data_IF_118058711623
#
_entry.id   IF_118058711623
#
_cell.length_a   1.000
_cell.length_b   1.000
_cell.length_c   1.000
_cell.angle_alpha   90.00
_cell.angle_beta   90.00
_cell.angle_gamma   90.00
#
_symmetry.space_group_name_H-M   'P 1'
#
loop_
_entity.id
_entity.type
_entity.pdbx_description
1 polymer ?
#
# COMPACT_ATOMS: atom_id res chain seq x y z
N UNK A 1 7.20 11.16 11.23
CA UNK A 1 6.95 10.69 10.23
C UNK A 1 5.88 9.55 10.44
N UNK A 2 6.71 7.91 11.10
CA UNK A 2 5.76 7.14 10.88
C UNK A 2 4.04 7.37 11.82
N UNK A 3 4.72 7.82 12.83
CA UNK A 3 3.48 7.84 14.12
C UNK A 3 2.12 8.93 13.64
N UNK A 4 2.71 10.14 12.93
CA UNK A 4 2.03 10.74 12.50
C UNK A 4 1.20 10.60 11.20
N UNK A 5 2.16 10.31 10.41
CA UNK A 5 1.30 9.58 9.17
C UNK A 5 0.62 8.56 9.11
N UNK A 6 0.47 7.34 9.93
CA UNK A 6 -0.02 6.21 10.48
C UNK A 6 -1.32 6.35 11.37
N UNK A 7 -1.32 7.17 12.20
CA UNK A 7 -2.62 7.92 12.85
C UNK A 7 -3.59 9.15 12.27
N UNK A 8 -3.21 9.78 10.85
CA UNK A 8 -3.42 10.73 11.03
C UNK A 8 -4.25 9.91 9.22
N UNK A 9 -4.04 8.79 8.61
CA UNK A 9 -4.29 8.31 7.75
C UNK A 9 -5.69 7.73 8.13
N UNK A 10 -5.71 6.97 9.35
CA UNK A 10 -6.57 6.28 9.93
C UNK A 10 -7.88 7.16 9.62
N UNK A 11 -7.95 8.66 10.35
CA UNK A 11 -9.33 9.18 10.26
C UNK A 11 -9.51 9.93 9.18
N UNK A 12 -9.11 9.63 7.41
CA UNK A 12 -9.05 9.78 6.21
C UNK A 12 -10.45 9.26 5.87
N UNK A 13 -11.49 9.63 5.43
CA UNK A 13 -12.42 9.19 4.72
C UNK A 13 -12.23 9.25 3.22
N UNK A 14 -11.08 9.99 2.59
CA UNK A 14 -10.94 10.12 1.03
C UNK A 14 -9.24 9.66 1.21
N UNK A 15 -9.60 8.75 -0.34
CA UNK A 15 -8.77 8.06 -0.49
C UNK A 15 -7.40 8.39 -0.72
N UNK A 16 -7.02 9.40 -1.89
CA UNK A 16 -5.88 9.94 -2.03
C UNK A 16 -5.54 11.05 -0.69
N UNK A 17 -6.06 11.28 0.45
CA UNK A 17 -5.51 11.72 1.18
C UNK A 17 -4.98 10.39 2.43
N UNK A 18 -5.77 9.34 2.60
CA UNK A 18 -5.33 8.26 3.33
C UNK A 18 -3.56 7.64 2.47
N UNK A 19 -3.83 7.94 0.90
CA UNK A 19 -2.83 7.64 0.52
C UNK A 19 -1.64 8.51 0.86
N UNK A 20 -1.55 9.98 1.29
CA UNK A 20 -0.97 10.39 0.76
C UNK A 20 0.13 10.37 2.53
N UNK A 21 -1.05 10.29 3.50
CA UNK A 21 -0.25 10.34 4.85
C UNK A 21 -0.21 8.89 4.87
N UNK A 22 -0.39 8.16 4.46
CA UNK A 22 0.27 6.33 4.22
C UNK A 22 1.58 6.70 3.59
N UNK A 23 2.18 7.64 2.69
CA UNK A 23 3.44 7.76 2.17
C UNK A 23 4.12 8.32 3.02
N UNK A 24 3.75 9.50 3.85
CA UNK A 24 4.38 9.99 4.94
C UNK A 24 5.08 9.12 5.93
N UNK A 25 4.05 7.61 6.42
CA UNK A 25 4.55 6.82 6.76
C UNK A 25 5.88 5.81 6.48
N UNK A 26 5.44 5.40 5.36
CA UNK A 26 6.35 4.52 4.34
C UNK A 26 7.79 5.46 4.29
N UNK A 27 7.32 6.69 4.38
CA UNK A 27 9.15 7.23 4.14
C UNK A 27 9.48 7.16 5.44
N UNK A 28 8.55 7.64 6.58
CA UNK A 28 9.69 7.60 7.91
C UNK A 28 9.80 5.58 8.02
N UNK A 29 9.58 4.47 7.08
CA UNK A 29 9.82 3.44 7.59
C UNK A 29 11.28 3.17 6.60
N UNK A 30 11.29 4.19 5.15
CA UNK A 30 12.31 4.02 4.64
C UNK A 30 13.62 4.56 4.92
N UNK A 31 13.57 6.13 5.98
CA UNK A 31 14.41 6.41 6.89
C UNK A 31 15.18 5.69 8.05
N UNK A 32 14.78 4.59 8.70
CA UNK A 32 14.57 3.56 9.46
C UNK A 32 16.22 3.23 8.57
N UNK A 33 15.80 2.31 7.52
CA UNK A 33 16.87 1.76 6.50
C UNK A 33 18.61 2.88 6.44
N UNK A 34 17.95 3.50 6.26
CA UNK A 34 19.12 4.80 6.08
C UNK A 34 19.92 4.73 7.45
N UNK A 35 19.20 5.02 8.17
CA UNK A 35 19.77 5.27 10.16
C UNK A 35 20.51 4.17 10.37
N UNK A 36 20.60 3.15 9.41
CA UNK A 36 21.39 1.73 9.57
C UNK A 36 22.59 2.10 8.84
N UNK A 37 23.10 3.07 8.20
CA UNK A 37 24.39 3.82 7.58
C UNK A 37 25.11 4.11 8.74
N UNK A 38 26.71 3.60 8.35
CA UNK A 38 27.29 3.30 7.57
C UNK A 38 27.22 1.76 6.80
N UNK A 39 26.28 1.06 7.39
CA UNK A 39 26.56 -0.62 6.77
C UNK A 39 25.44 -0.61 5.18
N UNK A 40 26.00 -1.52 4.80
CA UNK A 40 25.78 -1.56 2.97
C UNK A 40 24.20 -2.20 3.44
N UNK A 41 24.01 -2.94 4.23
CA UNK A 41 22.62 -3.56 4.27
C UNK A 41 21.00 -2.68 4.30
N UNK A 42 21.79 -1.38 4.88
CA UNK A 42 20.93 -0.75 5.52
C UNK A 42 20.35 0.04 4.06
N UNK A 43 21.70 0.33 3.47
CA UNK A 43 21.46 0.90 1.95
C UNK A 43 20.43 0.19 0.95
N UNK A 44 20.71 -1.25 0.59
CA UNK A 44 20.62 -2.19 0.12
C UNK A 44 18.55 -2.30 0.26
N UNK A 45 18.46 -2.82 1.98
CA UNK A 45 16.94 -2.81 2.46
C UNK A 45 16.00 -1.46 1.90
N UNK A 46 16.97 0.04 1.94
CA UNK A 46 16.21 1.42 2.01
C UNK A 46 15.95 0.87 0.02
N UNK A 47 17.02 0.97 -0.94
CA UNK A 47 16.87 0.93 -2.39
C UNK A 47 15.60 -0.18 -2.60
N UNK A 48 15.80 -1.54 -1.99
CA UNK A 48 14.65 -2.45 -2.23
C UNK A 48 13.03 -1.87 -1.86
N UNK A 49 12.92 -1.55 -0.40
CA UNK A 49 12.38 -0.93 -0.34
C UNK A 49 11.03 0.09 -0.90
N UNK A 50 12.34 1.20 -1.23
CA UNK A 50 11.28 2.42 -2.30
C UNK A 50 10.89 1.67 -3.46
N UNK A 51 12.00 0.86 -4.37
CA UNK A 51 11.47 0.39 -5.72
C UNK A 51 10.00 -0.87 -5.33
N UNK A 52 10.15 -1.24 -4.13
CA UNK A 52 8.66 -2.24 -4.25
C UNK A 52 6.98 -1.16 -3.55
N UNK A 53 7.96 -0.11 -2.98
CA UNK A 53 7.05 1.38 -2.81
C UNK A 53 6.45 1.52 -3.77
N UNK A 54 7.31 2.28 -4.64
CA UNK A 54 7.45 2.62 -6.04
C UNK A 54 6.34 2.16 -6.75
N UNK A 55 6.29 0.17 -6.82
CA UNK A 55 5.51 -0.29 -7.44
C UNK A 55 4.30 -0.26 -7.63
N UNK A 56 3.81 -0.42 -6.05
CA UNK A 56 2.87 -0.91 -5.60
C UNK A 56 1.96 0.33 -5.44
N UNK A 57 2.47 1.75 -5.28
CA UNK A 57 1.75 2.92 -5.63
C UNK A 57 1.84 3.35 -7.37
N UNK A 58 2.22 2.96 -7.95
CA UNK A 58 1.67 3.32 -9.49
C UNK A 58 0.87 1.99 -9.85
N UNK A 59 0.79 0.92 -9.37
CA UNK A 59 -0.03 -0.12 -9.20
C UNK A 59 -1.20 0.32 -8.24
N UNK A 60 -1.87 0.66 -7.49
CA UNK A 60 -2.69 1.23 -6.79
C UNK A 60 -3.61 2.42 -7.47
N UNK A 61 -2.92 3.73 -7.79
CA UNK A 61 -2.76 4.63 -8.84
C UNK A 61 -3.98 4.36 -9.43
N UNK A 62 -3.05 3.26 -10.66
CA UNK A 62 -3.81 2.56 -11.88
C UNK A 62 -5.28 2.23 -11.73
N UNK A 63 -5.64 1.43 -11.10
CA UNK A 63 -6.98 1.10 -10.47
C UNK A 63 -7.38 2.17 -9.71
N UNK A 64 -7.48 3.43 -8.63
CA UNK A 64 -7.76 3.99 -8.45
C UNK A 64 -8.68 4.97 -9.76
N UNK A 65 -7.47 5.26 -10.81
CA UNK A 65 -7.81 6.15 -12.08
C UNK A 65 -8.75 5.21 -13.43
N UNK A 66 -8.92 3.63 -13.08
CA UNK A 66 -9.23 2.87 -13.67
C UNK A 66 -10.82 3.01 -13.33
N UNK A 67 -11.13 3.74 -12.32
CA UNK A 67 -12.43 3.45 -11.43
C UNK A 67 -13.01 4.72 -11.95
N UNK A 68 -14.02 5.19 -12.49
CA UNK A 68 -14.82 6.46 -12.29
C UNK A 68 -16.55 6.09 -11.54
N UNK A 69 -16.79 7.58 -11.49
CA UNK A 69 -18.02 7.50 -10.85
C UNK A 69 -19.22 7.72 -12.13
N UNK A 70 -20.26 7.91 -12.71
CA UNK A 70 -21.17 8.01 -13.29
C UNK A 70 -21.04 9.91 -13.22
N UNK A 71 -20.38 10.11 -14.81
CA UNK A 71 -19.80 11.24 -15.23
C UNK A 71 -18.75 11.76 -15.58
N UNK A 72 -17.71 11.04 -15.65
CA UNK A 72 -16.15 11.45 -15.55
C UNK A 72 -15.19 12.14 -14.54
N UNK A 73 -16.51 11.92 -13.02
CA UNK A 73 -15.80 11.69 -11.76
C UNK A 73 -15.27 11.09 -11.12
N UNK A 74 -13.57 10.81 -10.81
CA UNK A 74 -12.61 10.16 -10.56
C UNK A 74 -13.08 9.83 -8.39
N UNK A 75 -13.13 8.64 -8.57
CA UNK A 75 -13.47 8.15 -7.45
C UNK A 75 -12.29 9.03 -5.85
N UNK A 76 -13.05 9.12 -5.01
CA UNK A 76 -12.35 10.08 -4.29
C UNK A 76 -12.51 9.87 -2.57
N UNK A 77 -14.10 9.16 -2.26
CA UNK A 77 -14.26 8.29 -1.46
C UNK A 77 -14.09 7.43 -0.96
N UNK A 78 -13.90 6.52 0.38
CA UNK A 78 -13.36 5.48 0.72
C UNK A 78 -14.83 4.78 0.11
N UNK A 79 -15.23 5.15 0.42
CA UNK A 79 -16.92 4.04 0.95
C UNK A 79 -17.54 3.83 -0.77
N UNK A 80 -17.18 4.52 -2.03
CA UNK A 80 -17.22 4.67 -3.10
C UNK A 80 -16.57 2.93 -3.45
N UNK A 81 -15.57 2.45 -3.02
CA UNK A 81 -15.11 1.02 -2.86
C UNK A 81 -16.10 0.03 -2.60
N UNK A 82 -17.23 0.21 -1.61
CA UNK A 82 -18.17 -0.97 -1.34
C UNK A 82 -18.77 -1.38 -2.57
N UNK A 83 -18.41 -2.68 -2.35
CA UNK A 83 -18.84 -3.82 -3.00
C UNK A 83 -18.70 -4.03 -4.51
N UNK A 84 -17.42 -3.16 -4.95
CA UNK A 84 -16.61 -3.05 -6.78
C UNK A 84 -16.16 -4.66 -6.78
N UNK A 85 -15.91 -5.57 -5.77
CA UNK A 85 -15.46 -7.10 -5.98
C UNK A 85 -16.78 -7.29 -7.35
N UNK A 86 -17.51 -7.07 -6.95
CA UNK A 86 -18.78 -8.03 -7.38
C UNK A 86 -18.98 -7.73 -9.00
N UNK A 87 -18.36 -6.30 -9.15
CA UNK A 87 -19.00 -5.63 -10.75
C UNK A 87 -17.41 -5.65 -11.23
N UNK A 88 -16.28 -5.57 -10.45
CA UNK A 88 -14.68 -5.62 -10.71
C UNK A 88 -13.73 -6.27 -10.10
N UNK A 89 -14.23 -7.95 -10.01
CA UNK A 89 -13.54 -8.46 -9.40
C UNK A 89 -12.06 -8.79 -9.65
N UNK A 90 -11.44 -8.59 -10.68
CA UNK A 90 -10.34 -8.90 -11.08
C UNK A 90 -9.25 -7.28 -10.72
N UNK A 91 -9.91 -5.62 -10.83
CA UNK A 91 -9.91 -5.08 -10.84
C UNK A 91 -9.53 -4.49 -8.79
N UNK A 92 -10.82 -5.18 -8.28
CA UNK A 92 -10.63 -5.45 -6.33
C UNK A 92 -9.89 -6.92 -6.42
N UNK A 93 -9.41 -7.57 -6.78
CA UNK A 93 -8.30 -8.22 -6.58
C UNK A 93 -7.13 -8.03 -6.33
N UNK A 94 -6.70 -7.23 -7.42
CA UNK A 94 -5.72 -6.37 -8.00
C UNK A 94 -5.01 -5.19 -7.00
N UNK A 95 -6.19 -4.88 -6.70
CA UNK A 95 -6.05 -3.49 -5.82
C UNK A 95 -6.25 -3.95 -4.12
N UNK A 96 -6.57 -5.15 -3.96
CA UNK A 96 -6.68 -5.85 -1.66
C UNK A 96 -5.05 -6.53 -2.14
N UNK A 97 -5.02 -7.05 -3.35
CA UNK A 97 -3.13 -7.37 -3.34
C UNK A 97 -1.95 -5.93 -2.94
N UNK A 98 -2.47 -5.28 -3.36
CA UNK A 98 -1.52 -3.47 -3.02
C UNK A 98 -1.52 -3.55 -1.80
N UNK A 99 -2.93 -3.41 -1.65
CA UNK A 99 -3.20 -3.15 0.05
C UNK A 99 -2.74 -4.10 0.82
N UNK A 100 -2.79 -5.26 0.63
CA UNK A 100 -1.79 -6.45 1.78
C UNK A 100 -0.29 -6.39 1.60
N UNK A 101 0.08 -5.80 0.28
CA UNK A 101 1.98 -5.43 0.43
C UNK A 101 1.73 -4.10 1.19
N UNK A 102 1.03 -3.15 0.89
CA UNK A 102 1.16 -1.97 1.90
C UNK A 102 1.46 -2.48 3.31
N UNK A 103 0.08 -2.99 3.84
CA UNK A 103 0.22 -3.93 4.80
C UNK A 103 1.28 -4.48 5.67
N UNK A 104 2.51 -4.85 4.55
CA UNK A 104 3.19 -5.94 4.60
C UNK A 104 3.14 -7.42 5.34
N UNK A 105 1.56 -8.13 4.67
CA UNK A 105 1.42 -9.13 5.06
C UNK A 105 2.04 -9.73 3.59
N UNK A 106 2.79 -11.63 4.06
CA UNK A 106 3.13 -12.01 3.63
C UNK A 106 2.40 -12.83 2.86
N UNK A 107 2.93 -13.05 1.62
CA UNK A 107 3.90 -13.75 0.92
C UNK A 107 4.50 -12.56 -0.26
N UNK A 108 3.51 -11.28 0.01
CA UNK A 108 3.51 -9.97 -0.65
C UNK A 108 5.65 -9.43 -0.55
N UNK A 109 5.61 -8.19 -1.72
CA UNK A 109 6.58 -8.09 -1.77
C UNK A 109 7.32 -6.91 -0.51
N UNK A 110 5.77 -6.05 -0.30
CA UNK A 110 6.01 -5.32 0.99
C UNK A 110 6.43 -5.79 2.45
N UNK A 111 5.81 -7.16 2.65
CA UNK A 111 6.55 -7.85 3.76
C UNK A 111 8.04 -7.96 3.50
N UNK A 112 8.84 -8.35 2.49
CA UNK A 112 10.24 -8.38 2.39
C UNK A 112 10.67 -7.27 2.50
N UNK A 113 10.15 -6.23 2.30
CA UNK A 113 10.60 -4.63 2.06
C UNK A 113 10.40 -4.00 3.95
N UNK A 114 9.64 -4.24 4.34
CA UNK A 114 9.62 -3.87 5.87
C UNK A 114 10.44 -4.69 6.82
N UNK A 115 10.55 -6.38 6.44
CA UNK A 115 11.69 -7.32 6.74
C UNK A 115 13.13 -6.81 7.14
N UNK A 116 13.47 -6.53 5.72
CA UNK A 116 14.95 -6.18 6.04
C UNK A 116 15.19 -4.69 6.34
N UNK A 117 14.37 -4.10 6.21
CA UNK A 117 14.55 -2.72 7.17
C UNK A 117 14.92 -2.97 8.49
N UNK A 118 13.62 -3.87 8.97
CA UNK A 118 14.13 -4.11 10.56
C UNK A 118 14.79 -4.53 10.78
N UNK A 119 14.84 -5.75 10.05
CA UNK A 119 16.15 -6.56 10.29
C UNK A 119 17.63 -6.16 10.52
N UNK A 120 17.88 -5.07 9.56
CA UNK A 120 19.51 -4.23 9.32
C UNK A 120 18.91 -3.38 10.24
N UNK A 121 18.45 -2.31 10.69
CA UNK A 121 18.09 -1.29 12.03
C UNK A 121 18.46 -2.56 13.54
N UNK A 122 17.87 -3.41 13.37
CA UNK A 122 17.86 -4.76 14.59
C UNK A 122 19.82 -4.57 14.65
N UNK A 123 20.14 -5.06 13.77
CA UNK A 123 21.59 -5.73 13.65
C UNK A 123 22.44 -4.34 13.61
N UNK A 124 22.46 -3.18 13.64
CA UNK A 124 22.69 -1.77 13.85
C UNK A 124 22.42 -1.48 15.69
N UNK A 125 21.90 -2.63 16.23
CA UNK A 125 21.41 -1.53 17.65
C UNK A 125 20.06 -0.70 17.67
N UNK A 126 19.23 -0.45 16.45
CA UNK A 126 18.25 -0.09 16.58
C UNK A 126 16.93 -0.42 17.09
N UNK A 127 16.97 -1.50 18.49
CA UNK A 127 16.18 -2.49 18.25
C UNK A 127 14.62 -1.02 18.91
N UNK A 128 15.15 -0.41 19.69
CA UNK A 128 13.69 0.32 19.99
C UNK A 128 13.10 0.87 19.07
N UNK A 129 13.59 1.99 17.93
CA UNK A 129 12.74 2.20 17.28
C UNK A 129 12.46 1.42 16.13
N UNK A 130 12.98 0.03 15.81
CA UNK A 130 12.30 -1.03 14.98
C UNK A 130 11.41 -1.39 15.91
N UNK A 131 11.43 -1.86 17.18
CA UNK A 131 10.11 -2.21 17.74
C UNK A 131 8.21 -1.21 17.66
N UNK A 132 9.37 -0.17 17.45
CA UNK A 132 8.18 0.70 17.88
C UNK A 132 7.60 1.11 15.96
N UNK A 133 8.49 1.46 15.05
CA UNK A 133 8.33 1.13 13.53
C UNK A 133 7.24 -0.19 13.25
N UNK A 134 7.59 -1.56 14.01
CA UNK A 134 6.80 -2.68 13.56
C UNK A 134 5.11 -2.50 14.77
N UNK A 135 5.36 -1.84 15.92
CA UNK A 135 4.29 -1.98 16.11
C UNK A 135 3.12 -0.87 15.21
N UNK A 136 3.42 0.12 14.99
CA UNK A 136 3.21 1.92 13.81
C UNK A 136 3.11 0.55 12.70
N UNK A 137 3.74 -0.15 11.96
CA UNK A 137 2.98 -1.37 10.97
C UNK A 137 1.80 -1.92 11.17
N UNK A 138 1.44 -2.23 12.44
CA UNK A 138 0.43 -3.37 12.25
C UNK A 138 -0.91 -2.68 12.62
N UNK A 139 -0.58 -1.40 13.53
CA UNK A 139 -1.62 -0.09 13.02
C UNK A 139 -2.25 0.50 12.12
N UNK A 140 -1.33 0.52 10.73
CA UNK A 140 -1.27 0.80 9.67
C UNK A 140 -1.79 0.17 8.90
N UNK A 141 -1.83 -1.20 9.02
CA UNK A 141 -2.58 -2.13 8.20
C UNK A 141 -4.14 -2.26 8.77
N UNK A 142 -4.65 -1.81 9.44
CA UNK A 142 -5.95 -1.77 9.74
C UNK A 142 -6.55 -0.68 8.39
N UNK A 143 -5.99 0.33 8.04
CA UNK A 143 -6.54 1.36 7.31
C UNK A 143 -6.24 0.61 5.99
N UNK A 144 -5.38 0.03 5.15
CA UNK A 144 -5.58 -0.85 4.34
C UNK A 144 -6.66 -1.85 3.95
N UNK A 145 -6.79 -3.14 5.01
CA UNK A 145 -7.52 -4.07 5.31
C UNK A 145 -9.14 -3.45 5.61
N UNK A 146 -9.24 -2.01 6.44
CA UNK A 146 -10.49 -1.61 5.83
C UNK A 146 -10.62 -1.27 4.57
N UNK A 147 -10.04 -0.87 3.75
CA UNK A 147 -10.34 -0.73 1.83
C UNK A 147 -10.65 -2.29 1.38
N UNK A 148 -10.01 -3.43 1.88
CA UNK A 148 -10.59 -4.20 1.24
C UNK A 148 -11.51 -4.83 1.86
N UNK A 149 -11.74 -4.59 3.17
CA UNK A 149 -13.39 -5.25 4.10
C UNK A 149 -14.07 -4.72 3.03
N UNK A 150 -14.20 -3.00 2.36
CA UNK A 150 -15.27 -2.16 2.03
C UNK A 150 -15.31 -3.19 0.71
N UNK A 151 -14.62 -3.27 -0.56
CA UNK A 151 -14.57 -3.62 -1.59
C UNK A 151 -15.14 -5.19 -1.96
N UNK A 152 -15.37 -6.32 -0.76
CA UNK A 152 -15.32 -7.64 -0.73
C UNK A 152 -16.60 -7.99 0.08
N UNK A 153 -16.96 -7.39 1.54
CA UNK A 153 -18.09 -7.32 2.49
C UNK A 153 -19.13 -6.75 2.60
N UNK A 154 -18.45 -5.38 1.74
CA UNK A 154 -20.04 -4.21 1.91
C UNK A 154 -21.23 -4.51 0.77
N UNK A 155 -22.04 -3.67 1.17
CA UNK A 155 -23.29 -3.23 -0.13
C UNK A 155 -22.66 -2.18 -0.73
N UNK A 156 -22.56 -2.66 -2.35
CA UNK A 156 -22.43 -1.51 -3.13
C UNK A 156 -23.41 -0.23 -3.19
N UNK A 157 -22.83 0.80 -2.82
CA UNK A 157 -23.20 2.10 -2.62
C UNK A 157 -23.36 3.23 -3.45
N UNK A 158 -22.51 2.87 -4.52
CA UNK A 158 -21.86 4.05 -6.05
C UNK A 158 -22.13 2.85 -6.73
N UNK A 159 -22.62 3.50 -8.25
CA UNK A 159 -22.53 3.07 -9.24
C UNK A 159 -20.92 3.43 -9.60
N UNK A 160 -20.08 2.83 -9.77
CA UNK A 160 -18.67 3.08 -10.70
C UNK A 160 -18.48 2.43 -11.71
N UNK A 161 -18.53 2.73 -13.01
CA UNK A 161 -17.43 2.43 -14.09
C UNK A 161 -16.30 2.58 -14.36
N UNK A 162 -15.83 1.35 -14.94
CA UNK A 162 -14.11 1.29 -15.36
C UNK A 162 -13.75 1.56 -16.37
N UNK A 163 -13.41 2.90 -16.18
CA UNK A 163 -12.68 3.29 -17.88
C UNK A 163 -11.92 1.80 -18.34
N UNK A 164 -12.19 1.58 -19.43
CA UNK A 164 -11.43 0.48 -20.64
C UNK A 164 -10.11 1.16 -21.00
N UNK A 165 -8.94 1.74 -20.15
CA UNK A 165 -7.89 2.50 -20.62
C UNK A 165 -6.98 1.42 -20.84
N UNK A 166 -6.42 0.64 -21.89
CA UNK A 166 -5.33 -0.93 -22.20
C UNK A 166 -4.44 -0.54 -21.42
N UNK A 167 -3.42 0.32 -21.07
CA UNK A 167 -2.37 1.29 -20.25
C UNK A 167 -2.57 1.16 -18.69
N UNK A 168 -3.98 1.17 -18.07
CA UNK A 168 -3.98 1.60 -16.42
C UNK A 168 -4.18 -0.42 -16.45
N UNK A 169 -4.59 -0.94 -17.36
CA UNK A 169 -5.10 -2.37 -17.07
C UNK A 169 -3.65 -3.12 -16.81
N UNK A 170 -3.06 -2.60 -18.02
CA UNK A 170 -1.79 -3.51 -18.42
C UNK A 170 -0.45 -3.04 -17.13
N UNK A 171 -0.52 -1.49 -17.16
CA UNK A 171 0.49 -1.19 -15.60
C UNK A 171 -0.05 -1.89 -14.37
N UNK A 172 -1.68 -2.07 -14.21
CA UNK A 172 -1.25 -2.59 -12.90
C UNK A 172 -1.35 -4.19 -12.77
N UNK A 173 -1.46 -4.97 -13.51
CA UNK A 173 -1.34 -6.42 -13.86
C UNK A 173 0.57 -6.48 -14.05
N UNK A 174 1.30 -5.44 -14.26
CA UNK A 174 2.65 -5.86 -14.32
C UNK A 174 3.33 -5.56 -12.90
N UNK A 175 2.16 -4.44 -12.38
CA UNK A 175 2.99 -3.90 -10.62
C UNK A 175 2.18 -5.16 -10.27
N UNK A 176 1.46 -5.80 -10.17
CA UNK A 176 0.59 -7.21 -9.32
C UNK A 176 1.89 -8.02 -9.54
N UNK A 177 2.46 -8.41 -11.28
CA UNK A 177 3.21 -9.61 -11.47
C UNK A 177 4.36 -9.41 -10.30
N UNK A 178 5.10 -8.13 -10.44
CA UNK A 178 6.11 -8.19 -9.56
C UNK A 178 5.60 -7.80 -8.33
N UNK A 179 5.05 -7.72 -7.69
CA UNK A 179 4.50 -7.62 -5.78
C UNK A 179 4.43 -8.61 -5.72
N UNK A 180 3.61 -10.06 -6.50
CA UNK A 180 3.83 -11.31 -6.07
C UNK A 180 4.88 -12.30 -6.20
N UNK A 181 6.30 -11.60 -7.63
CA UNK A 181 7.21 -12.57 -7.74
C UNK A 181 8.55 -12.87 -6.80
N UNK A 182 8.29 -12.00 -5.58
CA UNK A 182 8.52 -12.09 -4.22
C UNK A 182 8.21 -13.53 -3.40
N UNK A 183 7.41 -14.12 -4.12
CA UNK A 183 6.38 -15.29 -3.60
C UNK A 183 7.40 -16.50 -3.64
N UNK A 184 8.29 -16.46 -5.11
CA UNK A 184 9.36 -17.39 -5.71
C UNK A 184 10.59 -16.57 -5.40
#
# INVERSE_FOLDING_TARGET
SIALGTFSAIRQTNIKRLLAYSSIAHMGFALIGLLSFPNLDGIQSLLLYMLIYLVTTLGVFSCIISLEITEGESITKIDDFSGISKNYPFTAFTMAMFMFSYAGIPPLGGFFAKYLIFRSAIDNGLIFLSVFGLLLSVVGAFYYIRIVKLMYFDETKTIVKKSFSKGLSFTSAICLIFIISFIF
#
